data_IF_685977455023
#
_entry.id   IF_685977455023
#
_cell.length_a   1.000
_cell.length_b   1.000
_cell.length_c   1.000
_cell.angle_alpha   90.00
_cell.angle_beta   90.00
_cell.angle_gamma   90.00
#
_symmetry.space_group_name_H-M   'P 1'
#
loop_
_entity.id
_entity.type
_entity.pdbx_description
1 polymer ?
#
# COMPACT_ATOMS: atom_id res chain seq x y z
N UNK A 1 9.99 -61.80 -34.33
CA UNK A 1 10.32 -60.53 -33.58
C UNK A 1 10.46 -59.54 -34.55
N UNK A 2 10.01 -59.01 -35.29
CA UNK A 2 9.78 -57.79 -36.08
C UNK A 2 8.97 -56.91 -36.11
N UNK A 3 7.19 -57.31 -35.39
CA UNK A 3 6.41 -56.74 -35.41
C UNK A 3 6.26 -56.01 -33.45
N UNK A 4 7.03 -56.83 -32.61
CA UNK A 4 7.11 -55.92 -31.47
C UNK A 4 8.24 -55.28 -31.37
N UNK A 5 8.55 -54.68 -32.17
CA UNK A 5 9.85 -53.45 -32.38
C UNK A 5 9.02 -52.46 -32.66
N UNK A 6 8.07 -52.47 -33.77
CA UNK A 6 6.68 -51.33 -34.11
C UNK A 6 6.03 -51.13 -33.30
N UNK A 7 5.69 -51.81 -32.34
CA UNK A 7 4.94 -51.01 -30.83
C UNK A 7 5.23 -50.55 -29.97
N UNK A 8 6.63 -50.86 -29.51
CA UNK A 8 7.41 -50.34 -28.48
C UNK A 8 7.87 -48.89 -29.22
N UNK A 9 8.49 -48.47 -30.47
CA UNK A 9 8.46 -47.38 -30.80
C UNK A 9 7.39 -46.21 -31.24
N UNK A 10 6.30 -46.87 -31.46
CA UNK A 10 4.54 -46.14 -31.67
C UNK A 10 4.68 -45.63 -30.47
N UNK A 11 5.10 -46.07 -28.89
CA UNK A 11 4.22 -45.44 -27.61
C UNK A 11 5.64 -44.79 -27.26
N UNK A 12 6.20 -44.81 -27.54
CA UNK A 12 7.63 -43.67 -27.44
C UNK A 12 7.52 -42.05 -27.73
N UNK A 13 6.72 -42.30 -29.05
CA UNK A 13 6.43 -41.04 -29.81
C UNK A 13 5.42 -40.52 -29.07
N UNK A 14 4.31 -41.11 -28.23
CA UNK A 14 3.27 -40.84 -27.52
C UNK A 14 3.70 -39.53 -26.33
N UNK A 15 4.46 -40.08 -25.80
CA UNK A 15 4.44 -39.07 -24.42
C UNK A 15 5.62 -37.82 -24.38
N UNK A 16 5.90 -37.48 -25.74
CA UNK A 16 7.09 -36.30 -25.50
C UNK A 16 6.27 -34.95 -26.18
N UNK A 17 5.13 -35.12 -25.91
CA UNK A 17 3.86 -33.86 -26.57
C UNK A 17 3.01 -33.38 -25.29
N UNK A 18 3.29 -33.79 -24.15
CA UNK A 18 3.13 -32.63 -22.49
C UNK A 18 3.83 -32.46 -22.44
N UNK A 19 4.39 -31.52 -23.20
CA UNK A 19 4.76 -29.71 -22.86
C UNK A 19 4.11 -29.08 -22.16
N UNK A 20 4.54 -29.31 -20.34
CA UNK A 20 4.14 -28.79 -19.67
C UNK A 20 3.85 -27.29 -20.08
N UNK A 21 3.07 -27.22 -20.25
CA UNK A 21 2.87 -25.57 -20.21
C UNK A 21 3.22 -24.32 -19.04
N UNK A 22 4.75 -24.20 -19.44
CA UNK A 22 5.17 -22.83 -18.19
C UNK A 22 4.77 -21.64 -17.75
N UNK A 23 3.08 -21.68 -18.55
CA UNK A 23 2.79 -20.12 -18.67
C UNK A 23 1.56 -20.47 -17.21
N UNK A 24 1.87 -20.58 -16.12
CA UNK A 24 1.41 -20.27 -15.19
C UNK A 24 2.19 -19.45 -14.24
N UNK A 25 1.29 -18.00 -14.81
CA UNK A 25 1.85 -16.69 -14.24
C UNK A 25 1.28 -17.21 -12.34
N UNK A 26 1.37 -16.38 -11.98
CA UNK A 26 0.99 -17.04 -10.59
C UNK A 26 -0.40 -16.17 -10.32
N UNK A 27 -1.08 -16.92 -10.60
CA UNK A 27 -2.97 -16.30 -10.65
C UNK A 27 -3.04 -15.93 -9.17
N UNK A 28 -2.14 -15.84 -7.98
CA UNK A 28 -3.13 -15.37 -7.14
C UNK A 28 -2.83 -14.06 -6.29
N UNK A 29 -1.72 -13.25 -6.56
CA UNK A 29 -1.26 -12.36 -6.01
C UNK A 29 -1.55 -10.68 -6.39
N UNK A 30 -2.17 -10.51 -7.66
CA UNK A 30 -2.54 -9.56 -8.01
C UNK A 30 -3.39 -8.91 -9.20
N UNK A 31 -3.89 -9.95 -9.48
CA UNK A 31 -4.95 -9.79 -10.98
C UNK A 31 -6.22 -9.89 -10.68
N UNK A 32 -6.76 -10.50 -9.12
CA UNK A 32 -8.49 -10.43 -9.00
C UNK A 32 -8.91 -9.37 -7.58
N UNK A 33 -7.51 -9.01 -7.35
CA UNK A 33 -7.86 -8.13 -6.12
C UNK A 33 -7.18 -6.38 -6.43
N UNK A 34 -6.99 -6.23 -7.59
CA UNK A 34 -6.46 -5.24 -7.82
C UNK A 34 -6.85 -4.59 -9.37
N UNK A 35 -7.99 -4.95 -9.89
CA UNK A 35 -8.60 -4.84 -11.10
C UNK A 35 -9.90 -4.07 -11.18
N UNK A 36 -9.92 -3.30 -9.92
CA UNK A 36 -10.90 -2.05 -9.50
C UNK A 36 -10.62 -0.90 -10.71
N UNK A 37 -10.09 -0.62 -11.43
CA UNK A 37 -9.54 0.63 -11.92
C UNK A 37 -10.04 1.07 -13.49
N UNK A 38 -10.06 0.02 -14.44
CA UNK A 38 -9.88 0.73 -15.99
C UNK A 38 -10.16 -0.41 -16.57
N UNK A 39 -11.14 -0.96 -16.61
CA UNK A 39 -12.04 -2.23 -17.54
C UNK A 39 -13.29 -2.55 -17.18
N UNK A 40 -13.67 -2.80 -18.36
CA UNK A 40 -15.34 -3.02 -18.05
C UNK A 40 -15.67 -4.51 -17.04
N UNK A 41 -15.39 -4.31 -15.79
CA UNK A 41 -15.36 -5.35 -15.18
C UNK A 41 -16.60 -4.73 -13.73
N UNK A 42 -16.93 -5.98 -13.62
CA UNK A 42 -18.60 -5.56 -12.53
C UNK A 42 -17.64 -4.96 -11.27
N UNK A 43 -16.23 -4.71 -11.15
CA UNK A 43 -15.34 -4.44 -9.48
C UNK A 43 -15.17 -3.41 -9.63
N UNK A 44 -15.37 -2.52 -10.67
CA UNK A 44 -15.30 -1.33 -10.73
C UNK A 44 -15.67 0.08 -9.73
N UNK A 45 -14.99 0.26 -8.53
CA UNK A 45 -15.52 1.49 -7.46
C UNK A 45 -15.62 2.81 -8.62
N UNK A 46 -17.31 2.68 -8.71
CA UNK A 46 -17.75 3.46 -9.99
C UNK A 46 -19.64 4.08 -9.04
N UNK A 47 -19.76 3.77 -7.52
CA UNK A 47 -20.54 4.17 -6.91
C UNK A 47 -20.13 4.66 -5.80
N UNK A 48 -20.99 5.59 -4.57
CA UNK A 48 -20.91 5.53 -3.84
C UNK A 48 -20.81 4.96 -2.51
N UNK A 49 -21.28 3.74 -2.62
CA UNK A 49 -21.43 3.10 -1.48
C UNK A 49 -19.96 1.87 -2.00
N UNK A 50 -19.93 1.71 -2.77
CA UNK A 50 -18.23 1.08 -3.29
C UNK A 50 -17.14 1.45 -2.86
N UNK A 51 -17.37 2.98 -3.01
CA UNK A 51 -15.88 4.10 -2.50
C UNK A 51 -16.28 4.15 -1.03
N UNK A 52 -17.00 4.07 -0.14
CA UNK A 52 -17.04 4.09 1.26
C UNK A 52 -16.88 2.93 1.90
N UNK A 53 -16.89 1.43 1.33
CA UNK A 53 -16.88 0.47 1.28
C UNK A 53 -15.02 0.08 0.94
N UNK A 54 -14.79 0.80 0.17
CA UNK A 54 -13.22 0.92 0.21
C UNK A 54 -11.97 1.79 1.20
N UNK A 55 -13.04 2.89 1.63
CA UNK A 55 -12.70 3.77 2.88
C UNK A 55 -12.35 3.07 4.16
N UNK A 56 -13.34 2.53 4.09
CA UNK A 56 -13.67 1.24 4.96
C UNK A 56 -12.57 0.08 5.53
N UNK A 57 -12.37 -0.37 4.57
CA UNK A 57 -11.40 -1.67 3.83
C UNK A 57 -9.98 -0.33 4.30
N UNK A 58 -9.63 0.71 4.34
CA UNK A 58 -8.18 1.27 3.87
C UNK A 58 -8.28 1.09 6.00
N UNK A 59 -9.49 1.55 6.53
CA UNK A 59 -9.16 1.83 8.00
C UNK A 59 -8.91 0.25 8.52
N UNK A 60 -9.61 -0.54 7.88
CA UNK A 60 -9.70 -2.15 8.42
C UNK A 60 -7.92 -2.50 8.40
N UNK A 61 -7.34 -2.36 7.16
CA UNK A 61 -6.29 -2.75 6.82
C UNK A 61 -5.26 -2.10 7.91
N UNK A 62 -5.34 -1.13 8.47
CA UNK A 62 -4.40 -0.86 9.17
C UNK A 62 -4.93 -1.16 10.27
N UNK A 63 -5.93 -1.28 11.15
CA UNK A 63 -6.50 -2.01 12.75
C UNK A 63 -5.97 -3.43 12.60
N UNK A 64 -5.73 -3.97 11.88
CA UNK A 64 -5.33 -5.96 12.03
C UNK A 64 -4.70 -6.28 13.30
N UNK A 65 -4.49 -7.83 13.21
CA UNK A 65 -3.42 -8.21 14.72
C UNK A 65 -2.58 -8.07 14.98
N UNK A 66 -2.20 -8.20 16.16
CA UNK A 66 -0.73 -8.26 16.71
C UNK A 66 0.45 -8.56 15.11
N UNK A 67 0.61 -8.84 14.57
CA UNK A 67 1.48 -9.00 12.86
C UNK A 67 1.36 -8.34 12.31
N UNK A 68 0.13 -7.10 12.16
CA UNK A 68 0.37 -5.77 11.37
C UNK A 68 0.83 -4.90 11.20
N UNK A 69 0.88 -3.94 11.29
CA UNK A 69 1.50 -2.83 10.83
C UNK A 69 2.35 -1.97 12.00
N UNK A 70 1.43 -1.68 12.89
CA UNK A 70 1.24 -0.99 14.02
C UNK A 70 2.48 -2.32 15.39
N UNK A 71 2.62 -3.36 14.86
CA UNK A 71 3.51 -4.39 15.47
C UNK A 71 5.09 -4.58 15.26
N UNK A 72 4.80 -4.54 13.95
CA UNK A 72 6.23 -3.90 12.78
C UNK A 72 7.06 -2.98 13.33
N UNK A 73 6.05 -1.37 12.69
CA UNK A 73 6.45 -0.08 13.28
C UNK A 73 6.72 -0.23 14.60
N UNK A 74 6.44 -0.42 15.76
CA UNK A 74 6.23 -0.44 16.95
C UNK A 74 7.61 -1.34 17.73
N UNK A 75 8.10 -2.46 17.11
CA UNK A 75 9.07 -2.98 16.94
C UNK A 75 10.49 -2.38 16.79
N UNK A 76 10.29 -1.64 15.08
CA UNK A 76 11.46 -1.52 14.53
C UNK A 76 11.86 -0.04 14.96
N UNK A 77 10.94 0.65 15.49
CA UNK A 77 10.81 2.19 16.65
C UNK A 77 11.60 2.23 17.97
N UNK A 78 11.02 1.36 18.81
CA UNK A 78 10.76 1.40 19.93
C UNK A 78 11.94 0.43 20.38
N UNK A 79 11.98 -0.75 19.95
CA UNK A 79 13.42 -1.33 20.18
C UNK A 79 15.07 -1.23 20.10
N UNK A 80 14.90 -0.21 18.41
CA UNK A 80 16.47 0.55 18.22
C UNK A 80 16.43 1.54 18.94
N UNK A 81 15.34 2.28 19.82
CA UNK A 81 15.42 3.53 20.64
C UNK A 81 15.77 3.37 22.06
N UNK A 82 15.80 2.13 22.63
CA UNK A 82 16.31 1.88 24.01
C UNK A 82 14.67 1.83 24.51
N UNK A 83 13.76 1.89 23.79
CA UNK A 83 12.19 2.22 25.14
C UNK A 83 11.84 1.14 25.09
N UNK A 84 11.90 0.01 24.58
CA UNK A 84 11.88 -1.96 24.43
C UNK A 84 12.83 -2.69 24.34
N UNK A 85 12.97 -3.33 25.23
CA UNK A 85 13.43 -5.10 25.18
C UNK A 85 12.60 -6.19 25.01
N UNK A 86 13.22 -6.66 24.01
CA UNK A 86 13.19 -8.47 23.09
C UNK A 86 12.99 -9.56 24.75
N UNK A 87 13.38 -9.23 25.66
CA UNK A 87 13.74 -9.77 26.58
C UNK A 87 14.97 -11.17 26.47
N UNK A 88 15.27 -12.32 27.43
CA UNK A 88 16.76 -13.17 26.87
C UNK A 88 15.44 -14.29 26.27
N UNK A 89 14.97 -14.30 26.09
CA UNK A 89 14.49 -15.28 24.73
C UNK A 89 14.07 -15.12 23.31
N UNK A 90 14.01 -13.54 23.43
CA UNK A 90 13.69 -12.72 21.97
C UNK A 90 14.38 -13.46 20.61
N UNK A 91 13.64 -13.73 20.24
CA UNK A 91 14.46 -14.35 18.37
C UNK A 91 15.24 -13.74 18.12
N UNK A 92 15.92 -14.25 17.21
CA UNK A 92 17.22 -13.63 16.70
C UNK A 92 16.70 -12.13 15.70
N UNK A 93 15.82 -12.53 15.12
CA UNK A 93 15.33 -11.18 14.43
C UNK A 93 15.32 -9.96 15.49
N UNK A 94 14.14 -10.15 16.62
CA UNK A 94 14.15 -9.41 17.32
C UNK A 94 15.32 -8.26 18.33
N UNK A 95 16.80 -9.35 18.70
CA UNK A 95 17.96 -8.77 19.15
C UNK A 95 18.57 -8.28 17.76
N UNK A 96 18.43 -8.62 16.35
CA UNK A 96 19.06 -8.02 15.87
C UNK A 96 18.51 -6.49 15.03
N UNK A 97 17.51 -6.23 15.97
CA UNK A 97 16.87 -4.67 15.78
C UNK A 97 17.55 -3.45 16.99
N UNK A 98 17.57 -4.36 18.03
CA UNK A 98 18.00 -4.18 19.27
C UNK A 98 19.23 -3.63 19.41
N UNK A 99 19.85 -4.24 18.50
CA UNK A 99 21.80 -4.26 18.38
C UNK A 99 21.67 -3.00 17.04
N UNK A 100 20.70 -2.76 16.92
CA UNK A 100 20.73 -2.13 15.25
C UNK A 100 21.75 -2.84 14.06
N UNK A 101 21.58 -4.17 14.15
CA UNK A 101 22.17 -5.24 12.93
C UNK A 101 20.84 -5.85 12.15
N UNK A 102 20.32 -4.79 11.69
CA UNK A 102 18.97 -5.53 10.35
C UNK A 102 19.64 -5.24 9.18
N UNK A 103 19.99 -7.01 9.37
CA UNK A 103 20.20 -7.36 7.55
C UNK A 103 18.45 -6.93 6.67
N UNK A 104 19.08 -7.37 5.22
CA UNK A 104 17.70 -7.83 4.09
C UNK A 104 16.76 -8.67 5.01
N UNK A 105 17.38 -10.09 5.48
CA UNK A 105 16.31 -10.83 5.41
C UNK A 105 15.55 -10.75 7.05
N UNK A 106 15.76 -9.66 7.60
CA UNK A 106 14.71 -9.42 9.07
C UNK A 106 12.98 -9.05 8.69
N UNK A 107 12.67 -10.08 9.12
CA UNK A 107 10.81 -10.10 9.08
C UNK A 107 10.40 -8.72 9.38
N UNK A 108 10.72 -8.35 10.64
CA UNK A 108 9.76 -6.93 10.56
C UNK A 108 10.47 -5.80 9.88
N UNK A 109 11.81 -5.36 8.64
CA UNK A 109 11.84 -4.64 8.15
C UNK A 109 11.12 -4.97 6.59
N UNK A 110 11.08 -6.19 6.24
CA UNK A 110 10.39 -6.65 5.18
C UNK A 110 8.71 -6.69 5.58
N UNK A 111 8.22 -6.87 6.08
CA UNK A 111 7.12 -7.04 6.66
C UNK A 111 6.11 -5.79 6.55
N UNK A 112 7.16 -4.87 7.39
CA UNK A 112 6.66 -3.38 7.48
C UNK A 112 6.38 -2.81 6.10
N UNK A 113 7.61 -2.99 4.57
CA UNK A 113 7.55 -2.87 3.62
C UNK A 113 6.46 -3.10 2.82
N UNK A 114 5.91 -3.84 3.25
CA UNK A 114 4.76 -4.93 2.35
C UNK A 114 3.92 -4.16 2.35
N UNK A 115 3.66 -3.87 4.00
CA UNK A 115 2.59 -3.34 4.92
C UNK A 115 1.73 -2.14 4.46
N UNK A 116 3.33 -1.53 4.75
CA UNK A 116 3.04 -0.04 4.03
C UNK A 116 2.88 0.33 2.43
N UNK A 117 3.84 -0.30 1.79
CA UNK A 117 3.20 -0.64 0.40
C UNK A 117 1.35 -0.82 0.27
N UNK A 118 0.78 -1.42 0.54
CA UNK A 118 -0.15 -2.01 0.77
C UNK A 118 -1.25 -1.25 0.91
N UNK A 119 -0.87 -0.65 2.18
CA UNK A 119 -1.50 0.64 3.13
C UNK A 119 -1.75 2.04 1.67
N UNK A 120 -0.56 2.34 1.17
CA UNK A 120 -0.64 3.06 0.05
C UNK A 120 -1.09 2.87 -1.08
N UNK A 121 -1.70 1.69 -1.31
CA UNK A 121 -2.66 1.04 -2.75
C UNK A 121 -4.17 1.10 -2.31
N UNK A 122 -4.50 0.28 -0.58
CA UNK A 122 -6.17 0.82 0.18
C UNK A 122 -6.21 2.99 0.17
N UNK A 123 -5.38 3.18 0.28
CA UNK A 123 -5.55 4.82 0.12
C UNK A 123 -5.32 5.61 -1.32
N UNK A 124 -4.76 5.30 -2.02
CA UNK A 124 -5.46 4.81 -3.78
C UNK A 124 -6.34 5.03 -3.99
N UNK A 125 -7.03 3.51 -4.32
CA UNK A 125 -8.25 2.91 -4.25
C UNK A 125 -9.00 4.06 -4.15
N UNK A 126 -8.83 4.87 -2.92
CA UNK A 126 -10.29 5.89 -2.74
C UNK A 126 -9.59 7.39 -3.91
N UNK A 127 -8.72 7.73 -3.72
CA UNK A 127 -8.19 8.91 -4.16
C UNK A 127 -8.28 8.61 -5.35
N UNK A 128 -8.00 8.09 -6.15
CA UNK A 128 -7.86 7.80 -7.16
C UNK A 128 -9.18 7.43 -8.20
N UNK A 129 -10.06 7.09 -7.62
CA UNK A 129 -11.81 6.57 -8.11
C UNK A 129 -12.56 7.76 -7.64
N UNK A 130 -12.12 8.76 -6.66
CA UNK A 130 -13.69 9.40 -5.81
C UNK A 130 -14.24 10.20 -6.97
N UNK A 131 -13.46 11.08 -7.89
CA UNK A 131 -13.63 11.80 -9.07
C UNK A 131 -15.11 10.79 -10.02
N UNK A 132 -14.11 9.83 -9.98
CA UNK A 132 -15.27 9.20 -11.55
C UNK A 132 -16.70 8.82 -10.49
N UNK A 133 -16.31 8.66 -9.16
CA UNK A 133 -17.78 8.09 -8.76
C UNK A 133 -18.54 9.30 -8.10
N UNK A 134 -18.00 10.74 -8.41
CA UNK A 134 -18.36 11.91 -7.79
C UNK A 134 -19.02 12.47 -9.59
N UNK A 135 -18.59 12.05 -10.10
CA UNK A 135 -19.32 11.89 -12.06
C UNK A 135 -20.14 11.14 -11.86
N UNK A 136 -20.33 9.94 -11.50
CA UNK A 136 -21.09 8.82 -12.02
C UNK A 136 -22.36 9.16 -10.87
N UNK A 137 -22.40 9.08 -9.75
CA UNK A 137 -22.77 8.74 -8.84
C UNK A 137 -23.26 10.33 -7.93
N UNK A 138 -24.56 10.97 -8.13
CA UNK A 138 -25.05 12.24 -7.52
C UNK A 138 -25.25 12.02 -5.92
N UNK A 139 -25.27 10.56 -5.12
CA UNK A 139 -25.47 10.63 -3.75
C UNK A 139 -24.23 11.01 -3.17
N UNK A 140 -22.99 10.74 -3.82
CA UNK A 140 -21.74 11.14 -2.87
C UNK A 140 -21.97 13.07 -3.23
N UNK A 141 -22.14 13.43 -1.51
CA UNK A 141 -22.08 14.92 -1.83
C UNK A 141 -20.74 15.78 -1.81
N UNK A 142 -20.44 16.95 -1.70
CA UNK A 142 -19.39 18.00 -1.70
C UNK A 142 -18.63 17.76 -0.89
N UNK A 143 -19.59 17.68 -0.25
CA UNK A 143 -18.94 17.32 1.20
C UNK A 143 -18.39 16.07 1.79
N UNK A 144 -19.24 15.00 1.55
CA UNK A 144 -18.36 13.99 1.76
C UNK A 144 -17.30 13.20 0.90
N UNK A 145 -17.30 14.32 -0.09
CA UNK A 145 -15.72 13.92 -1.43
C UNK A 145 -14.57 14.42 -0.63
N UNK A 146 -15.12 15.81 -0.68
CA UNK A 146 -13.67 16.06 0.59
C UNK A 146 -13.30 15.76 1.43
N UNK A 147 -14.31 15.12 2.95
CA UNK A 147 -13.94 14.73 3.80
C UNK A 147 -12.98 13.64 3.12
N UNK A 148 -14.13 12.49 2.36
CA UNK A 148 -13.31 10.91 2.04
C UNK A 148 -12.08 11.47 1.65
N UNK A 149 -11.36 12.28 0.86
CA UNK A 149 -10.48 12.57 0.14
C UNK A 149 -9.22 13.29 1.18
N UNK A 150 -9.71 13.51 1.99
CA UNK A 150 -8.72 14.04 3.01
C UNK A 150 -8.24 12.78 3.72
N UNK A 151 -9.26 11.91 4.07
CA UNK A 151 -9.30 10.84 4.81
C UNK A 151 -7.47 9.98 4.36
N UNK A 152 -7.81 9.95 2.77
CA UNK A 152 -7.31 9.35 2.36
C UNK A 152 -6.09 9.48 2.26
N UNK A 153 -6.15 10.71 1.31
CA UNK A 153 -4.24 11.12 1.70
C UNK A 153 -4.19 11.84 2.66
N UNK A 154 -4.54 11.71 4.00
CA UNK A 154 -3.95 11.67 5.43
C UNK A 154 -3.14 10.49 5.50
N UNK A 155 -4.05 9.14 5.30
CA UNK A 155 -3.46 7.88 5.56
C UNK A 155 -2.53 7.63 4.64
N UNK A 156 -2.50 7.84 3.05
CA UNK A 156 -1.13 7.86 2.54
C UNK A 156 0.43 8.82 2.91
N UNK A 157 -0.13 10.11 3.51
CA UNK A 157 0.78 10.71 3.99
C UNK A 157 1.64 10.48 5.36
N UNK A 158 0.57 9.80 6.40
CA UNK A 158 1.24 9.18 7.22
C UNK A 158 2.41 7.92 7.54
N UNK A 159 1.40 7.18 6.41
CA UNK A 159 2.15 6.05 5.79
C UNK A 159 3.51 6.60 5.35
N UNK A 160 3.78 7.06 4.44
CA UNK A 160 4.95 7.64 3.47
C UNK A 160 6.12 8.52 4.69
N UNK A 161 4.97 8.92 5.61
CA UNK A 161 6.06 9.76 7.12
C UNK A 161 7.02 8.95 7.27
N UNK A 162 6.09 7.84 7.86
CA UNK A 162 6.94 6.48 8.87
C UNK A 162 8.01 5.31 7.80
N UNK A 163 7.83 5.37 6.33
CA UNK A 163 8.28 4.54 5.41
C UNK A 163 9.76 5.30 5.10
N UNK A 164 9.57 7.10 4.92
CA UNK A 164 11.18 8.16 4.32
C UNK A 164 11.96 7.74 5.99
N UNK A 165 11.07 7.70 7.27
CA UNK A 165 12.33 7.71 8.64
C UNK A 165 13.04 6.75 8.78
N UNK A 166 12.07 5.39 8.20
CA UNK A 166 12.81 4.01 8.82
C UNK A 166 13.63 3.63 7.30
N UNK A 167 13.38 3.70 5.90
CA UNK A 167 13.95 3.32 4.86
C UNK A 167 14.06 4.23 4.12
N UNK A 168 14.30 5.22 4.59
CA UNK A 168 14.98 6.38 3.36
C UNK A 168 14.27 7.23 2.41
N UNK A 169 14.71 6.98 1.28
CA UNK A 169 14.07 7.17 0.19
C UNK A 169 13.08 5.52 -0.23
N UNK A 170 12.03 6.28 -1.03
CA UNK A 170 10.79 5.02 -1.25
C UNK A 170 10.36 5.63 -2.63
N UNK A 171 9.66 4.35 -3.06
CA UNK A 171 9.22 4.61 -4.20
C UNK A 171 7.55 5.19 -4.16
N UNK A 172 7.10 6.72 -4.77
CA UNK A 172 6.33 7.25 -4.38
C UNK A 172 5.29 6.79 -5.64
N UNK A 173 3.99 5.90 -4.52
CA UNK A 173 2.90 5.79 -5.52
C UNK A 173 1.61 6.76 -5.32
N UNK A 174 1.06 6.90 -6.54
CA UNK A 174 0.30 8.14 -6.64
C UNK A 174 -1.02 7.67 -7.18
N UNK A 175 -0.44 6.61 -8.14
CA UNK A 175 -1.83 5.84 -9.09
C UNK A 175 -1.72 4.39 -8.94
N UNK A 176 -2.87 3.92 -9.57
CA UNK A 176 -3.53 2.42 -9.73
C UNK A 176 -2.84 2.30 -10.51
N UNK A 177 -1.79 1.23 -10.96
CA UNK A 177 -1.35 0.65 -12.16
C UNK A 177 -2.38 -0.07 -13.03
N UNK A 178 -2.45 -0.09 -14.08
CA UNK A 178 -3.64 -0.89 -14.98
C UNK A 178 -3.12 -2.62 -14.81
N UNK A 179 -4.22 -3.01 -15.01
CA UNK A 179 -3.86 -4.75 -14.99
C UNK A 179 -2.68 -4.93 -16.10
N UNK A 180 -2.33 -5.57 -15.51
CA UNK A 180 -1.17 -6.46 -16.58
C UNK A 180 -1.56 -7.87 -16.95
N UNK A 181 -1.60 -7.85 -18.49
CA UNK A 181 -2.35 -9.01 -19.69
C UNK A 181 -1.38 -9.21 -20.22
N UNK A 182 -1.15 -10.15 -21.35
CA UNK A 182 0.00 -10.21 -22.52
C UNK A 182 -0.10 -9.20 -23.44
N UNK A 183 -0.65 -8.50 -23.90
CA UNK A 183 -0.64 -7.36 -25.03
C UNK A 183 0.22 -6.05 -23.73
N UNK A 184 0.02 -5.73 -22.61
CA UNK A 184 0.71 -4.59 -21.89
C UNK A 184 1.84 -4.76 -21.09
N UNK A 185 2.67 -6.05 -20.63
CA UNK A 185 3.47 -6.40 -19.95
C UNK A 185 4.55 -5.64 -19.61
N UNK A 186 5.06 -5.41 -20.74
CA UNK A 186 6.17 -4.85 -21.06
C UNK A 186 6.21 -3.21 -20.55
N UNK A 187 4.68 -2.93 -20.90
CA UNK A 187 4.24 -1.08 -20.65
C UNK A 187 4.21 -1.32 -18.91
N UNK A 188 2.99 -2.07 -18.82
CA UNK A 188 2.59 -1.93 -17.23
C UNK A 188 3.26 -2.34 -15.93
N UNK A 189 4.29 -3.75 -15.84
CA UNK A 189 5.34 -4.39 -15.23
C UNK A 189 5.83 -3.42 -14.94
N UNK A 190 6.70 -1.84 -15.44
CA UNK A 190 7.68 -1.25 -14.60
C UNK A 190 7.20 -0.38 -13.54
N UNK A 191 5.51 0.05 -14.03
CA UNK A 191 4.54 1.12 -13.00
C UNK A 191 4.59 0.25 -11.74
N UNK A 192 4.72 -1.22 -11.47
CA UNK A 192 4.23 -1.88 -10.05
C UNK A 192 5.51 -1.97 -9.26
N UNK A 193 6.80 -1.66 -10.00
CA UNK A 193 8.29 -1.35 -9.39
C UNK A 193 8.80 0.14 -9.76
N UNK A 194 8.26 1.03 -9.29
CA UNK A 194 8.90 2.34 -9.56
C UNK A 194 10.02 2.80 -8.66
N UNK A 195 10.65 3.35 -9.41
CA UNK A 195 12.10 3.63 -8.72
C UNK A 195 11.85 4.67 -7.67
N UNK A 196 12.62 4.10 -6.39
CA UNK A 196 12.53 5.49 -5.17
C UNK A 196 12.83 6.45 -5.45
N UNK A 197 12.17 7.49 -4.92
CA UNK A 197 12.70 9.00 -5.28
C UNK A 197 12.89 9.57 -3.87
N UNK A 198 13.43 10.98 -3.71
CA UNK A 198 14.03 11.34 -2.53
C UNK A 198 13.11 11.70 -1.31
N UNK A 199 13.69 12.09 -0.46
CA UNK A 199 12.62 12.21 0.59
C UNK A 199 11.85 13.88 0.44
N UNK A 200 12.58 14.40 -0.18
CA UNK A 200 12.08 16.19 -0.67
C UNK A 200 11.00 15.70 -1.83
N UNK A 201 11.12 15.35 -2.75
CA UNK A 201 9.87 14.90 -3.71
C UNK A 201 8.43 14.44 -3.06
N UNK A 202 8.88 13.32 -1.61
CA UNK A 202 7.71 12.88 -1.54
C UNK A 202 7.47 13.77 -0.29
N UNK A 203 8.12 15.23 0.73
CA UNK A 203 7.48 15.33 1.24
C UNK A 203 6.64 16.95 0.65
N UNK A 204 7.34 17.52 -0.67
CA UNK A 204 6.40 18.35 -1.40
C UNK A 204 4.96 18.06 -2.04
N UNK A 205 4.79 16.35 -2.10
CA UNK A 205 3.83 15.95 -2.68
C UNK A 205 2.35 15.91 -1.10
N UNK A 206 3.68 15.58 0.05
CA UNK A 206 3.04 15.29 1.64
C UNK A 206 2.59 17.12 1.96
N UNK A 207 3.11 17.74 1.40
CA UNK A 207 2.44 19.38 1.67
C UNK A 207 1.56 19.84 0.72
N UNK A 208 1.17 19.49 -0.29
CA UNK A 208 0.09 19.31 -1.18
C UNK A 208 -1.03 18.54 -0.82
N UNK A 209 -0.72 17.41 -0.56
CA UNK A 209 -2.09 16.65 0.03
C UNK A 209 -2.75 17.17 1.72
N UNK A 210 -1.98 17.50 2.28
CA UNK A 210 -2.21 17.85 3.49
C UNK A 210 -2.31 19.21 4.25
N UNK A 211 -1.42 20.29 3.80
CA UNK A 211 -1.61 21.25 4.39
C UNK A 211 -2.31 22.25 3.02
N UNK A 212 -2.30 21.81 2.07
CA UNK A 212 -3.11 22.68 1.08
C UNK A 212 -4.42 22.18 1.08
N UNK A 213 -4.80 20.79 0.91
CA UNK A 213 -5.93 19.81 0.83
C UNK A 213 -6.83 19.85 2.51
N UNK A 214 -6.00 18.62 3.04
CA UNK A 214 -6.86 18.02 4.16
C UNK A 214 -6.86 19.10 5.52
N UNK A 215 -6.30 20.13 5.31
CA UNK A 215 -6.04 20.79 6.60
C UNK A 215 -7.23 21.98 6.45
N UNK A 216 -7.77 22.21 5.44
CA UNK A 216 -9.28 22.83 4.67
C UNK A 216 -10.33 21.82 4.97
N UNK A 217 -10.64 20.61 4.42
CA UNK A 217 -11.62 20.10 3.75
C UNK A 217 -11.96 18.89 5.05
N UNK A 218 -11.04 18.12 5.86
CA UNK A 218 -11.02 17.26 6.75
C UNK A 218 -12.05 17.87 7.62
N UNK A 219 -13.14 16.97 7.92
CA UNK A 219 -13.93 17.11 8.79
C UNK A 219 -13.53 17.85 10.23
N UNK A 220 -14.64 18.71 11.29
CA UNK A 220 -14.31 19.15 12.56
C UNK A 220 -14.24 17.70 13.36
N UNK A 221 -14.31 17.51 14.27
CA UNK A 221 -13.98 15.80 15.65
C UNK A 221 -15.56 16.43 15.86
N UNK A 222 -16.39 15.20 15.95
CA UNK A 222 -17.61 15.37 16.55
C UNK A 222 -18.35 13.43 17.44
N UNK A 223 -19.44 13.58 17.56
CA UNK A 223 -19.64 11.99 18.17
C UNK A 223 -19.63 11.01 17.08
N UNK A 224 -20.12 10.90 15.96
CA UNK A 224 -20.00 10.39 14.61
C UNK A 224 -18.82 9.93 13.90
N UNK A 225 -17.88 10.76 14.14
CA UNK A 225 -16.37 10.71 13.39
C UNK A 225 -15.00 10.61 14.44
N UNK A 226 -15.36 10.06 15.43
CA UNK A 226 -14.22 10.30 16.20
C UNK A 226 -13.12 9.05 16.34
N UNK A 227 -13.77 8.32 15.50
CA UNK A 227 -12.47 7.09 14.99
C UNK A 227 -11.99 7.31 13.62
N UNK A 228 -12.29 8.62 13.00
CA UNK A 228 -11.92 8.79 11.70
C UNK A 228 -11.09 10.14 12.09
N UNK A 229 -10.23 10.46 10.79
CA UNK A 229 -9.35 11.02 10.58
C UNK A 229 -10.22 12.59 10.33
N UNK A 230 -9.61 13.02 11.39
CA UNK A 230 -10.23 14.72 11.64
C UNK A 230 -9.47 15.78 11.45
N UNK A 231 -9.54 16.89 10.76
CA UNK A 231 -8.69 18.35 10.64
C UNK A 231 -8.09 18.34 11.67
N UNK A 232 -8.29 18.03 13.09
CA UNK A 232 -6.89 17.68 14.00
C UNK A 232 -5.96 16.88 13.94
N UNK A 233 -6.38 15.49 12.86
CA UNK A 233 -5.46 14.47 12.75
C UNK A 233 -4.71 15.21 11.53
N UNK A 234 -4.92 15.83 10.49
CA UNK A 234 -4.20 16.47 9.70
C UNK A 234 -3.47 18.07 9.72
N UNK A 235 -3.71 18.83 10.89
CA UNK A 235 -2.73 19.74 11.57
C UNK A 235 -1.45 18.52 12.29
N UNK A 236 -2.00 17.41 13.13
CA UNK A 236 -0.96 17.31 14.22
C UNK A 236 -0.09 16.32 13.08
N UNK A 237 -0.66 15.92 12.01
CA UNK A 237 0.88 15.22 10.77
C UNK A 237 1.42 16.06 10.62
N UNK A 238 1.17 17.09 10.00
CA UNK A 238 1.76 18.82 9.60
C UNK A 238 2.55 19.28 10.72
N UNK A 239 2.27 19.38 11.44
CA UNK A 239 3.63 19.76 13.04
C UNK A 239 4.67 18.21 13.43
N UNK A 240 4.20 16.98 13.01
CA UNK A 240 5.16 16.22 13.40
C UNK A 240 6.37 16.22 11.91
N UNK A 241 5.00 16.10 10.26
CA UNK A 241 5.73 16.47 9.28
C UNK A 241 7.03 17.71 9.43
N UNK A 242 6.75 18.78 9.75
CA UNK A 242 7.27 19.96 10.12
C UNK A 242 8.54 19.91 11.55
N UNK A 243 8.30 19.04 12.11
CA UNK A 243 9.25 18.88 13.23
C UNK A 243 10.39 17.54 12.77
N UNK A 244 10.31 16.77 11.52
CA UNK A 244 11.47 16.06 10.86
C UNK A 244 12.66 17.09 10.52
N UNK A 245 13.67 16.28 10.80
CA UNK A 245 14.97 16.74 10.39
C UNK A 245 15.09 17.20 9.34
N UNK A 246 14.55 16.89 8.06
CA UNK A 246 14.77 17.16 6.84
C UNK A 246 14.22 18.33 6.28
N UNK A 247 12.78 18.27 7.26
CA UNK A 247 12.06 19.25 7.05
C UNK A 247 11.71 20.65 8.05
N UNK A 248 12.41 20.21 8.99
CA UNK A 248 12.21 21.40 9.96
C UNK A 248 11.88 22.70 9.47
N UNK A 249 10.54 23.39 10.19
CA UNK A 249 10.20 24.74 9.90
C UNK A 249 9.39 24.99 11.35
N UNK A 250 10.41 25.67 12.13
CA UNK A 250 9.16 25.86 13.19
C UNK A 250 8.21 27.22 13.41
N UNK A 251 8.20 28.07 12.32
CA UNK A 251 7.38 29.03 11.88
C UNK A 251 6.19 28.20 11.44
N UNK A 252 5.64 27.04 11.01
CA UNK A 252 4.59 26.55 10.75
C UNK A 252 4.03 25.35 11.70
#
# INVERSE_FOLDING_TARGET
MKKIFLIAAGLSLGVATTSCSLEKFPETMYAENNTSGTGDSETAINTRELLEGQLTAMYNYMKGDLQTYWYQLTTLAEARADNAYGGNMAETKVVSVESNHIDSDNEFASNLWNYSMNAVDYANQVICNIDLVKENDPSLTDKEYQEWLSEALCWRAYIWMNMMQLFGEIPMLTEIPPAINAGNVEEVYPLYFPARVSKQTVGEQIVKDIEEYACKYAPDMDASNKFRITKGFAYGLMARFYSMREFRDWSK
#
